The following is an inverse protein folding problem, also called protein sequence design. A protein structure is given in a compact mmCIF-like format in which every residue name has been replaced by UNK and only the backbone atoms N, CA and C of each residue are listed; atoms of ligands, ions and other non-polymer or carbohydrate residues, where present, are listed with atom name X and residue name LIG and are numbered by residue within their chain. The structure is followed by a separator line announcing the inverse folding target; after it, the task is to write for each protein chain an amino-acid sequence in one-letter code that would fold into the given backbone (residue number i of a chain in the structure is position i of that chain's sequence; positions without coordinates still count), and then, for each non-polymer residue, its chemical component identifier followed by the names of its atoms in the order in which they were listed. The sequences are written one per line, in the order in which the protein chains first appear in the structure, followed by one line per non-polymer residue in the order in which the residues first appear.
data_IF_161107148016
#
_entry.id   IF_161107148016
#
_cell.length_a   1.000
_cell.length_b   1.000
_cell.length_c   1.000
_cell.angle_alpha   90.00
_cell.angle_beta   90.00
_cell.angle_gamma   90.00
#
_symmetry.space_group_name_H-M   'P 1'
#
loop_
_entity.id
_entity.type
_entity.pdbx_description
1 polymer ?
#
# COMPACT_ATOMS: atom_id res chain seq x y z
N UNK A 1 13.33 -14.23 7.78
CA UNK A 1 12.18 -14.57 8.31
C UNK A 1 10.55 -14.29 7.19
N UNK A 2 10.12 -15.64 7.07
CA UNK A 2 8.86 -15.37 6.26
C UNK A 2 7.86 -14.81 6.40
N UNK A 3 7.25 -13.44 6.13
CA UNK A 3 5.88 -12.83 6.71
C UNK A 3 4.89 -13.81 6.55
N UNK A 4 4.18 -14.84 7.77
CA UNK A 4 3.27 -15.67 7.25
C UNK A 4 1.96 -15.06 7.50
N UNK A 5 1.02 -14.78 5.94
CA UNK A 5 0.11 -14.09 6.09
C UNK A 5 -1.15 -14.96 6.85
N UNK A 6 -2.00 -14.29 7.37
CA UNK A 6 -3.44 -14.91 7.84
C UNK A 6 -4.38 -14.90 6.82
N UNK A 7 -5.25 -15.43 7.05
CA UNK A 7 -6.80 -15.88 6.32
C UNK A 7 -7.90 -15.14 7.57
N UNK A 8 -8.65 -14.21 6.77
CA UNK A 8 -9.62 -14.08 7.48
C UNK A 8 -10.90 -15.62 7.95
N UNK A 9 -11.41 -15.13 8.76
CA UNK A 9 -12.66 -16.24 9.39
C UNK A 9 -13.40 -15.84 10.32
N UNK A 10 -14.71 -16.44 9.46
CA UNK A 10 -16.11 -16.32 10.26
C UNK A 10 -16.16 -17.34 11.50
N UNK A 11 -15.82 -17.04 12.46
CA UNK A 11 -16.34 -18.19 13.66
C UNK A 11 -17.40 -18.40 14.27
N UNK A 12 -18.46 -19.23 14.11
CA UNK A 12 -19.43 -19.52 14.98
C UNK A 12 -18.85 -19.41 16.26
N UNK A 13 -20.39 -18.46 17.33
CA UNK A 13 -20.31 -18.49 18.91
C UNK A 13 -21.44 -18.85 18.44
N UNK A 14 -21.75 -18.90 20.18
CA UNK A 14 -23.45 -19.11 21.56
C UNK A 14 -24.28 -18.17 20.57
N UNK A 15 -23.30 -16.85 20.65
CA UNK A 15 -24.37 -16.04 20.60
C UNK A 15 -24.26 -15.23 18.70
N UNK A 16 -23.39 -15.83 17.81
CA UNK A 16 -23.69 -15.17 16.61
C UNK A 16 -22.17 -16.13 15.63
N UNK A 17 -21.64 -14.88 15.51
CA UNK A 17 -20.55 -15.27 14.39
C UNK A 17 -19.43 -13.70 15.00
N UNK A 18 -18.16 -14.17 14.99
CA UNK A 18 -17.29 -13.64 14.80
C UNK A 18 -15.89 -13.74 14.14
N UNK A 19 -15.84 -12.10 13.29
CA UNK A 19 -14.27 -12.28 12.96
C UNK A 19 -12.54 -12.58 13.36
N UNK A 20 -12.42 -13.23 12.90
CA UNK A 20 -10.70 -13.56 12.78
C UNK A 20 -9.72 -13.88 12.36
N UNK A 21 -8.59 -14.06 12.40
CA UNK A 21 -7.37 -14.60 11.61
C UNK A 21 -6.92 -15.58 11.99
N UNK A 22 -6.64 -16.49 10.59
CA UNK A 22 -5.80 -17.41 11.00
C UNK A 22 -4.68 -17.59 10.92
N UNK A 23 -3.48 -17.49 11.79
CA UNK A 23 -2.51 -17.46 11.15
C UNK A 23 -1.53 -18.60 10.52
N UNK A 24 -0.88 -18.07 9.89
CA UNK A 24 0.05 -18.71 9.28
C UNK A 24 -0.82 -20.23 8.13
N UNK A 25 -1.52 -19.32 6.96
CA UNK A 25 -2.51 -20.36 6.36
C UNK A 25 -2.52 -19.64 5.03
N UNK A 26 -1.77 -18.56 4.48
CA UNK A 26 -1.03 -17.96 3.41
C UNK A 26 -1.76 -17.29 2.69
N UNK A 27 -2.60 -16.53 3.00
CA UNK A 27 -3.38 -15.33 2.29
C UNK A 27 -4.37 -15.68 1.43
N UNK A 28 -4.72 -17.23 1.14
CA UNK A 28 -5.05 -17.45 0.09
C UNK A 28 -6.68 -17.95 0.02
N UNK A 29 -6.98 -18.16 1.02
CA UNK A 29 -8.55 -18.44 1.59
C UNK A 29 -9.16 -17.72 2.59
N UNK A 30 -10.46 -18.05 2.64
CA UNK A 30 -11.26 -17.41 3.96
C UNK A 30 -12.28 -18.92 4.47
N UNK A 31 -12.30 -18.45 5.47
CA UNK A 31 -12.67 -19.48 6.43
C UNK A 31 -13.80 -19.39 6.93
N UNK A 32 -14.92 -20.28 7.06
CA UNK A 32 -16.19 -20.28 7.78
C UNK A 32 -15.78 -21.76 8.82
N UNK A 33 -16.30 -21.40 10.17
CA UNK A 33 -15.90 -22.46 11.34
C UNK A 33 -16.90 -22.12 11.97
N UNK A 34 -17.48 -23.46 12.94
CA UNK A 34 -17.76 -23.58 14.15
C UNK A 34 -17.41 -22.88 15.88
N UNK A 35 -18.27 -23.55 16.62
CA UNK A 35 -17.39 -22.80 18.11
C UNK A 35 -16.41 -23.60 18.44
N UNK A 36 -16.55 -25.00 17.85
CA UNK A 36 -15.13 -26.61 17.91
C UNK A 36 -13.94 -25.79 16.94
N UNK A 37 -13.46 -25.05 16.41
CA UNK A 37 -12.78 -24.81 15.15
C UNK A 37 -12.75 -25.55 14.14
N UNK A 38 -14.14 -26.62 13.85
CA UNK A 38 -13.95 -26.91 12.74
C UNK A 38 -14.34 -25.94 11.64
N UNK A 39 -13.58 -26.49 10.63
CA UNK A 39 -13.87 -25.81 9.25
C UNK A 39 -15.13 -26.37 8.53
N UNK A 40 -15.95 -25.27 8.54
CA UNK A 40 -17.62 -25.97 7.71
C UNK A 40 -17.35 -25.53 6.32
N UNK A 41 -16.62 -24.03 5.88
CA UNK A 41 -16.31 -23.76 4.83
C UNK A 41 -15.14 -23.22 4.23
N UNK A 42 -14.67 -23.13 3.11
CA UNK A 42 -13.87 -22.59 3.07
C UNK A 42 -13.83 -21.94 1.57
N UNK A 43 -13.10 -21.07 1.17
CA UNK A 43 -13.31 -19.84 -0.21
C UNK A 43 -12.09 -19.98 -0.72
N UNK A 44 -11.83 -20.30 -1.52
CA UNK A 44 -10.97 -20.01 -2.63
C UNK A 44 -10.78 -18.47 -3.24
N UNK A 45 -10.21 -18.02 -2.87
CA UNK A 45 -9.85 -16.58 -3.06
C UNK A 45 -9.56 -16.58 -5.00
N UNK A 46 -8.72 -16.95 -5.64
CA UNK A 46 -8.61 -17.06 -7.02
C UNK A 46 -9.70 -17.22 -7.94
N UNK A 47 -10.51 -18.21 -7.09
CA UNK A 47 -11.52 -18.59 -7.81
C UNK A 47 -12.91 -17.42 -7.50
N UNK A 48 -12.78 -16.57 -6.72
CA UNK A 48 -14.39 -16.26 -6.64
C UNK A 48 -13.73 -14.46 -6.85
N UNK A 49 -12.30 -14.06 -6.51
CA UNK A 49 -11.93 -12.70 -6.38
C UNK A 49 -11.88 -11.87 -8.23
N UNK A 50 -12.29 -10.92 -8.70
CA UNK A 50 -12.19 -10.71 -9.80
C UNK A 50 -10.56 -10.04 -9.72
N UNK A 51 -9.90 -10.73 -10.97
CA UNK A 51 -8.39 -10.27 -11.20
C UNK A 51 -7.67 -10.49 -10.76
N UNK A 52 -7.45 -11.82 -9.46
CA UNK A 52 -6.72 -11.84 -8.25
C UNK A 52 -5.48 -11.91 -8.28
N UNK A 53 -5.17 -12.68 -9.67
CA UNK A 53 -4.06 -13.40 -10.62
C UNK A 53 -3.19 -12.14 -10.34
N UNK A 54 -3.65 -10.77 -10.79
CA UNK A 54 -3.44 -9.81 -10.66
C UNK A 54 -2.51 -9.05 -9.72
N UNK A 55 -3.38 -9.12 -8.43
CA UNK A 55 -3.18 -8.19 -7.22
C UNK A 55 -2.40 -9.44 -6.04
N UNK A 56 -2.24 -10.86 -6.35
CA UNK A 56 -2.07 -11.76 -5.03
C UNK A 56 -1.93 -12.87 -6.25
N UNK A 57 -0.35 -13.45 -6.07
CA UNK A 57 -0.05 -14.86 -6.37
C UNK A 57 -0.30 -16.18 -5.68
N UNK A 58 -0.97 -17.05 -6.80
CA UNK A 58 -1.87 -18.42 -5.87
C UNK A 58 -0.46 -19.03 -4.56
N UNK A 59 0.44 -18.84 -5.01
CA UNK A 59 1.52 -20.07 -4.99
C UNK A 59 2.86 -19.51 -3.49
N UNK A 60 2.73 -18.42 -3.19
CA UNK A 60 4.20 -17.61 -2.20
C UNK A 60 3.74 -16.95 -1.59
N UNK A 61 2.48 -16.38 -1.10
CA UNK A 61 1.50 -15.79 0.08
C UNK A 61 0.53 -15.52 -0.05
N UNK A 62 -0.32 -15.14 -1.49
CA UNK A 62 -1.55 -14.88 -1.00
C UNK A 62 -2.33 -13.80 -0.70
N UNK A 63 -3.25 -13.00 -0.86
CA UNK A 63 -3.24 -11.76 -0.48
C UNK A 63 -3.10 -11.73 1.35
N UNK A 64 -2.08 -10.38 1.27
CA UNK A 64 -2.17 -9.71 2.78
C UNK A 64 -2.96 -9.00 2.78
N UNK A 65 -4.00 -10.03 3.91
CA UNK A 65 -5.68 -9.47 4.41
C UNK A 65 -5.37 -8.68 5.76
N UNK A 66 -4.19 -9.10 6.49
CA UNK A 66 -4.27 -8.23 7.61
C UNK A 66 -3.55 -7.11 7.50
N UNK A 67 -2.77 -6.84 6.02
CA UNK A 67 -2.96 -4.98 5.72
C UNK A 67 -3.71 -4.90 4.78
N UNK A 68 -4.43 -3.79 5.00
CA UNK A 68 -5.27 -2.88 4.30
C UNK A 68 -6.51 -3.26 3.42
N UNK A 69 -7.26 -4.49 4.54
CA UNK A 69 -8.23 -4.72 4.60
C UNK A 69 -9.02 -4.99 5.06
N UNK A 70 -10.56 -4.73 4.16
CA UNK A 70 -11.92 -4.94 5.68
C UNK A 70 -12.61 -5.79 5.85
N UNK A 71 -12.60 -5.90 6.68
CA UNK A 71 -13.21 -7.62 6.85
C UNK A 71 -14.39 -7.37 7.69
N UNK A 72 -15.88 -7.80 7.50
CA UNK A 72 -17.17 -7.42 8.15
C UNK A 72 -18.18 -8.16 8.33
N UNK A 73 -19.20 -8.45 9.13
CA UNK A 73 -20.45 -9.13 8.72
C UNK A 73 -21.23 -7.66 8.50
N UNK A 74 -22.57 -8.06 7.84
CA UNK A 74 -23.27 -7.15 6.99
C UNK A 74 -24.71 -6.82 8.67
N UNK A 75 -25.54 -6.29 8.13
CA UNK A 75 -25.59 -5.62 9.59
C UNK A 75 -27.16 -6.28 10.33
N UNK A 76 -27.59 -7.83 9.23
CA UNK A 76 -28.58 -8.87 9.45
C UNK A 76 -27.29 -9.62 10.05
N UNK A 77 -26.07 -9.64 9.91
CA UNK A 77 -25.29 -11.12 10.06
C UNK A 77 -25.08 -11.88 9.70
N UNK A 78 -26.50 -12.28 8.50
CA UNK A 78 -25.86 -13.18 7.55
C UNK A 78 -24.90 -13.40 6.34
N UNK A 79 -24.31 -12.64 6.59
CA UNK A 79 -22.88 -12.24 5.74
C UNK A 79 -21.54 -12.26 6.08
N UNK A 80 -20.94 -12.38 5.68
CA UNK A 80 -19.48 -12.09 6.06
C UNK A 80 -18.61 -11.52 4.97
N UNK A 81 -18.00 -10.57 4.88
CA UNK A 81 -17.73 -10.12 3.72
C UNK A 81 -16.30 -9.40 3.76
N UNK A 82 -15.54 -9.90 3.01
CA UNK A 82 -14.02 -9.24 2.72
C UNK A 82 -13.31 -8.56 1.58
N UNK A 83 -13.49 -6.91 1.79
CA UNK A 83 -13.02 -5.80 0.85
C UNK A 83 -11.66 -5.97 0.87
N UNK A 84 -11.04 -6.25 -0.18
CA UNK A 84 -9.51 -6.05 -0.67
C UNK A 84 -9.17 -4.83 -0.84
N UNK A 85 -7.80 -4.54 -0.86
CA UNK A 85 -7.15 -3.19 -1.05
C UNK A 85 -7.19 -2.47 -2.11
N UNK A 86 -7.59 -3.49 -3.59
CA UNK A 86 -7.68 -2.88 -4.53
C UNK A 86 -9.15 -2.84 -5.00
N UNK A 87 -9.77 -3.25 -3.91
CA UNK A 87 -11.34 -2.34 -4.28
C UNK A 87 -12.53 -3.47 -4.11
N UNK A 88 -11.26 -5.13 -4.74
CA UNK A 88 -12.36 -6.31 -4.81
C UNK A 88 -13.26 -7.30 -3.62
N UNK A 89 -14.30 -7.25 -3.38
CA UNK A 89 -15.22 -7.89 -2.44
C UNK A 89 -15.63 -9.05 -2.42
N UNK A 90 -15.26 -10.03 -2.09
CA UNK A 90 -15.57 -11.59 -1.55
C UNK A 90 -17.02 -11.41 -0.17
N UNK A 91 -17.99 -11.92 -0.40
CA UNK A 91 -19.47 -12.53 0.51
C UNK A 91 -19.68 -13.58 0.13
N UNK A 92 -19.71 -14.03 1.74
CA UNK A 92 -20.16 -15.32 1.80
C UNK A 92 -21.39 -15.58 2.77
N UNK A 93 -22.08 -16.06 2.14
CA UNK A 93 -23.32 -16.56 3.20
C UNK A 93 -23.28 -17.21 4.16
N UNK A 94 -23.41 -17.22 5.31
CA UNK A 94 -23.48 -17.87 6.43
C UNK A 94 -24.33 -19.04 7.09
N UNK A 95 -25.39 -18.37 5.91
CA UNK A 95 -27.07 -19.37 6.59
C UNK A 95 -26.40 -20.68 5.19
N UNK A 96 -26.24 -20.28 4.17
CA UNK A 96 -25.55 -21.50 2.68
C UNK A 96 -24.04 -22.15 2.54
N UNK A 97 -23.21 -21.37 3.55
CA UNK A 97 -21.98 -21.22 3.64
C UNK A 97 -21.36 -21.43 2.61
N UNK A 98 -21.25 -20.60 1.30
CA UNK A 98 -21.09 -20.17 0.33
C UNK A 98 -21.05 -18.51 -0.45
N UNK A 99 -19.86 -19.17 -1.08
CA UNK A 99 -19.72 -17.10 -2.15
C UNK A 99 -20.83 -16.81 -2.57
N UNK A 100 -21.46 -15.81 -2.38
CA UNK A 100 -22.42 -15.07 -3.04
C UNK A 100 -21.66 -13.76 -4.05
N UNK A 101 -22.68 -13.28 -4.90
CA UNK A 101 -22.44 -12.07 -5.69
C UNK A 101 -22.37 -11.16 -5.00
N UNK A 102 -21.48 -10.80 -4.62
CA UNK A 102 -21.49 -8.97 -3.74
C UNK A 102 -21.99 -7.84 -4.43
N UNK A 103 -22.37 -7.88 -6.01
CA UNK A 103 -23.44 -7.11 -6.88
C UNK A 103 -24.08 -6.91 -5.99
N UNK A 104 -25.12 -8.11 -6.06
CA UNK A 104 -26.45 -7.87 -5.17
C UNK A 104 -26.51 -6.94 -4.71
N UNK A 105 -25.83 -6.65 -3.57
CA UNK A 105 -25.84 -5.85 -2.71
C UNK A 105 -25.21 -4.60 -2.92
N UNK A 106 -24.64 -3.60 -3.58
CA UNK A 106 -23.43 -3.50 -3.37
C UNK A 106 -23.46 -2.03 -2.69
N UNK A 107 -24.53 -1.53 -3.07
CA UNK A 107 -25.29 0.19 -2.33
C UNK A 107 -25.12 -0.31 -0.62
N UNK A 108 -25.45 -1.59 -0.47
CA UNK A 108 -25.56 -1.79 1.17
C UNK A 108 -24.11 -2.17 1.44
N UNK A 109 -23.29 -2.84 0.99
CA UNK A 109 -22.21 -2.76 1.54
C UNK A 109 -21.07 -1.56 1.67
N UNK A 110 -21.54 -0.57 0.17
CA UNK A 110 -20.88 0.54 0.24
C UNK A 110 -21.12 1.22 1.42
N UNK A 111 -22.56 1.65 1.79
CA UNK A 111 -22.78 2.43 3.09
C UNK A 111 -22.24 1.64 4.56
N UNK A 112 -22.29 0.48 4.81
CA UNK A 112 -21.37 -0.20 5.88
C UNK A 112 -19.96 -0.09 5.52
N UNK A 113 -19.42 -0.29 4.48
CA UNK A 113 -18.43 0.23 4.53
C UNK A 113 -17.75 1.23 5.09
N UNK A 114 -18.66 2.36 4.19
CA UNK A 114 -18.42 3.69 4.78
C UNK A 114 -18.44 4.26 6.49
N UNK A 115 -19.74 3.38 6.69
CA UNK A 115 -19.84 3.90 8.11
C UNK A 115 -18.81 3.35 9.22
N UNK A 116 -18.31 2.16 8.86
CA UNK A 116 -17.49 1.34 9.16
C UNK A 116 -15.84 2.60 9.39
N UNK A 117 -15.65 3.09 8.37
CA UNK A 117 -14.42 3.51 8.01
C UNK A 117 -14.14 4.85 8.49
N UNK A 118 -15.81 5.62 8.67
CA UNK A 118 -15.89 6.82 9.11
C UNK A 118 -15.58 7.08 10.41
N UNK A 119 -16.24 5.95 11.12
CA UNK A 119 -15.96 5.75 12.54
C UNK A 119 -15.16 5.51 13.29
N UNK A 120 -14.23 4.27 12.62
CA UNK A 120 -13.19 4.23 13.32
C UNK A 120 -11.87 5.16 12.76
N UNK A 121 -12.18 5.67 11.50
CA UNK A 121 -11.19 6.48 10.88
C UNK A 121 -11.13 7.61 12.36
N UNK A 122 -12.37 8.28 12.62
CA UNK A 122 -12.48 9.22 13.78
C UNK A 122 -11.75 9.07 14.51
N UNK A 123 -11.99 7.53 15.76
CA UNK A 123 -11.27 7.62 16.69
C UNK A 123 -9.99 7.19 16.36
N UNK A 124 -9.27 6.90 16.00
CA UNK A 124 -8.00 6.95 15.04
C UNK A 124 -7.19 7.85 14.68
N UNK A 125 -8.07 9.50 14.41
CA UNK A 125 -7.61 10.76 14.87
C UNK A 125 -7.73 11.07 16.34
N UNK A 126 -8.51 10.90 16.67
CA UNK A 126 -8.89 11.20 18.77
C UNK A 126 -7.72 10.56 19.39
N UNK A 127 -7.60 9.44 18.45
CA UNK A 127 -6.11 8.35 19.66
C UNK A 127 -4.78 9.54 18.91
N UNK A 128 -4.71 9.43 17.92
CA UNK A 128 -3.00 9.99 17.63
C UNK A 128 -3.00 11.62 17.67
N UNK A 129 -4.11 12.24 18.56
CA UNK A 129 -4.38 13.75 18.93
C UNK A 129 -3.23 13.42 20.75
N UNK A 130 -4.45 12.53 21.16
CA UNK A 130 -4.54 12.24 22.73
C UNK A 130 -2.93 11.89 23.14
N UNK A 131 -2.63 10.92 21.89
CA UNK A 131 -1.42 9.67 23.00
C UNK A 131 0.35 10.40 22.21
N UNK A 132 0.91 10.11 22.57
CA UNK A 132 2.37 10.07 22.87
C UNK A 132 3.12 9.30 22.20
N UNK A 133 2.64 7.73 22.26
CA UNK A 133 2.33 5.89 21.23
C UNK A 133 2.49 6.16 20.27
N UNK A 134 2.21 5.55 19.30
CA UNK A 134 1.97 4.98 17.79
C UNK A 134 1.18 3.77 17.96
N UNK A 135 0.31 3.74 17.28
CA UNK A 135 -0.60 2.61 17.42
C UNK A 135 -0.25 1.23 17.16
N UNK A 136 -0.70 0.48 17.92
CA UNK A 136 -0.26 -1.41 17.26
C UNK A 136 -1.40 -1.13 16.18
N UNK A 137 -0.59 -2.46 15.11
CA UNK A 137 -1.03 -1.78 13.42
C UNK A 137 -2.53 -2.65 13.29
N UNK A 138 -2.73 -3.44 14.20
CA UNK A 138 -4.29 -4.17 14.73
C UNK A 138 -5.21 -3.56 15.87
N UNK A 139 -6.43 -2.73 15.13
CA UNK A 139 -7.13 -2.21 15.68
C UNK A 139 -8.58 -3.07 15.60
N UNK A 140 -8.38 -4.27 14.98
CA UNK A 140 -9.58 -5.63 15.08
C UNK A 140 -10.55 -5.65 15.69
N UNK A 141 -12.08 -5.56 15.92
CA UNK A 141 -12.82 -6.03 16.84
C UNK A 141 -12.91 -7.53 16.52
N UNK A 142 -13.99 -7.82 17.35
CA UNK A 142 -14.91 -9.06 16.87
C UNK A 142 -15.66 -9.30 16.38
N UNK A 143 -16.14 -7.60 15.66
CA UNK A 143 -17.07 -7.76 14.42
C UNK A 143 -16.47 -7.34 12.68
N UNK A 144 -14.88 -7.12 13.52
CA UNK A 144 -14.75 -6.19 11.88
C UNK A 144 -12.93 -6.17 12.25
N UNK A 145 -12.66 -7.02 10.87
CA UNK A 145 -11.10 -7.11 10.51
C UNK A 145 -10.52 -5.89 10.08
N UNK A 146 -9.33 -5.12 10.88
CA UNK A 146 -8.88 -3.85 9.96
C UNK A 146 -7.42 -3.64 10.47
N UNK A 147 -6.88 -2.93 9.51
CA UNK A 147 -5.32 -2.08 10.24
C UNK A 147 -5.59 -0.89 10.60
N UNK A 148 -4.76 -0.03 10.85
CA UNK A 148 -4.31 0.97 10.56
C UNK A 148 -4.45 1.86 9.10
N UNK A 149 -3.64 1.04 8.15
CA UNK A 149 -3.40 1.02 7.47
C UNK A 149 -5.02 1.13 6.40
N UNK A 150 -5.64 0.07 6.79
CA UNK A 150 -7.28 0.22 6.18
C UNK A 150 -7.84 1.20 6.11
N UNK A 151 -7.91 1.95 7.24
CA UNK A 151 -8.79 3.07 7.85
C UNK A 151 -8.22 4.09 6.76
N UNK A 152 -6.79 4.56 6.25
CA UNK A 152 -6.44 5.96 6.02
C UNK A 152 -6.32 5.64 4.26
N UNK A 153 -6.49 4.25 4.11
CA UNK A 153 -6.48 3.86 2.68
C UNK A 153 -7.87 3.96 1.98
N UNK A 154 -9.13 3.35 2.54
CA UNK A 154 -9.87 3.13 2.38
C UNK A 154 -10.70 4.28 1.85
N UNK A 155 -10.44 5.69 2.64
CA UNK A 155 -11.35 6.63 2.23
C UNK A 155 -11.15 7.42 1.22
N UNK A 156 -10.22 7.00 0.03
CA UNK A 156 -9.64 7.20 -1.38
C UNK A 156 -10.40 6.20 -2.18
N UNK A 157 -10.36 5.05 -1.62
CA UNK A 157 -10.61 3.99 -2.26
C UNK A 157 -12.87 4.18 -2.60
N UNK A 158 -13.15 4.28 -1.31
CA UNK A 158 -14.37 4.43 -1.62
C UNK A 158 -14.99 5.80 -1.96
N UNK A 159 -14.05 7.01 -2.19
CA UNK A 159 -14.22 8.50 -2.67
C UNK A 159 -15.09 8.98 -1.26
N UNK A 160 -14.43 8.92 -0.31
CA UNK A 160 -15.08 9.71 1.20
C UNK A 160 -14.56 11.07 0.88
N UNK A 161 -15.44 12.06 0.14
CA UNK A 161 -14.41 13.44 0.42
C UNK A 161 -15.01 13.93 1.83
N UNK A 162 -15.61 13.69 2.55
CA UNK A 162 -15.96 14.03 4.60
C UNK A 162 -14.63 13.57 5.00
N UNK A 163 -13.85 12.76 4.91
CA UNK A 163 -12.60 12.22 5.33
C UNK A 163 -11.74 12.91 5.25
N UNK A 164 -11.72 14.58 4.10
CA UNK A 164 -10.69 15.26 3.79
C UNK A 164 -9.83 15.53 5.04
N UNK A 165 -10.74 16.42 5.85
CA UNK A 165 -9.86 16.81 7.17
C UNK A 165 -9.44 15.84 8.18
N UNK A 166 -9.67 14.75 8.70
CA UNK A 166 -9.09 13.34 9.27
C UNK A 166 -7.53 13.28 8.44
N UNK A 167 -7.76 12.83 7.15
CA UNK A 167 -6.76 13.17 6.55
C UNK A 167 -5.41 13.63 6.61
N UNK A 168 -5.95 15.19 6.11
CA UNK A 168 -4.91 16.21 6.46
C UNK A 168 -4.10 16.40 7.91
N UNK A 169 -5.06 15.86 9.26
CA UNK A 169 -4.84 15.27 10.05
C UNK A 169 -3.42 14.87 10.34
N UNK A 170 -3.90 13.10 9.91
CA UNK A 170 -2.65 12.26 9.51
C UNK A 170 -1.52 12.32 8.95
N UNK A 171 -1.41 13.00 7.93
CA UNK A 171 -0.84 13.45 6.53
C UNK A 171 0.53 14.24 7.37
N UNK A 172 -0.44 15.40 8.15
CA UNK A 172 0.88 16.26 9.35
C UNK A 172 1.01 15.64 9.95
N UNK A 173 1.16 14.36 10.81
CA UNK A 173 1.73 13.79 11.68
C UNK A 173 2.77 12.89 11.73
N UNK A 174 3.83 12.97 12.67
CA UNK A 174 4.99 12.64 12.99
C UNK A 174 5.46 11.03 12.80
N UNK A 175 4.45 10.38 12.59
CA UNK A 175 4.59 8.59 12.62
C UNK A 175 5.79 7.88 11.60
N UNK A 176 7.03 8.08 12.34
CA UNK A 176 7.49 6.54 11.59
C UNK A 176 8.04 5.60 11.93
N UNK A 177 8.92 4.43 10.88
CA UNK A 177 9.20 3.34 11.11
C UNK A 177 10.67 4.09 10.64
N UNK A 178 11.77 3.68 11.65
CA UNK A 178 13.36 3.42 11.01
C UNK A 178 13.08 2.60 10.06
N UNK A 179 13.89 2.61 8.67
CA UNK A 179 14.21 1.75 7.97
C UNK A 179 15.71 1.93 7.08
N UNK A 180 16.06 0.59 7.05
CA UNK A 180 17.37 1.02 5.72
C UNK A 180 17.62 0.73 4.55
N UNK A 181 18.19 1.68 3.75
CA UNK A 181 18.37 1.71 2.55
C UNK A 181 20.23 1.43 2.47
N UNK A 182 20.32 0.31 2.09
CA UNK A 182 21.76 0.74 2.19
C UNK A 182 22.80 1.14 2.66
N UNK A 183 23.79 2.08 2.66
CA UNK A 183 24.44 2.89 3.68
C UNK A 183 23.25 4.62 4.39
N UNK A 184 22.69 4.13 4.46
CA UNK A 184 21.41 5.41 4.82
C UNK A 184 20.01 4.81 5.57
N UNK A 185 19.95 5.82 6.36
CA UNK A 185 18.83 5.31 7.47
C UNK A 185 17.96 6.20 7.02
N UNK A 186 16.74 5.68 6.53
CA UNK A 186 15.35 6.62 6.36
C UNK A 186 14.28 6.38 7.18
N UNK A 187 13.90 7.27 7.32
CA UNK A 187 11.96 6.98 8.18
C UNK A 187 10.82 6.81 7.26
N UNK A 188 10.21 6.20 6.89
CA UNK A 188 9.08 6.07 6.00
C UNK A 188 8.05 6.26 7.14
N UNK A 189 7.61 7.15 6.80
CA UNK A 189 6.17 8.05 7.63
C UNK A 189 5.17 7.23 6.45
N UNK A 190 4.62 5.63 6.85
CA UNK A 190 4.01 5.28 6.06
C UNK A 190 2.01 5.79 6.15
N UNK A 191 2.05 5.98 7.40
CA UNK A 191 0.66 6.45 7.82
C UNK A 191 0.26 7.72 6.53
N UNK A 192 1.50 8.61 6.49
CA UNK A 192 1.50 9.84 5.91
C UNK A 192 1.33 9.77 4.61
N UNK A 193 2.25 8.77 4.08
CA UNK A 193 1.93 8.14 2.87
C UNK A 193 0.69 7.83 2.41
N UNK A 194 0.12 6.49 2.92
CA UNK A 194 -1.52 6.46 2.82
C UNK A 194 -2.17 7.28 2.72
N UNK A 195 -2.52 8.16 3.24
CA UNK A 195 -2.76 9.47 3.67
C UNK A 195 -2.65 10.29 2.43
N UNK A 196 -1.46 10.69 2.00
CA UNK A 196 -1.38 11.40 0.86
C UNK A 196 -2.16 10.42 0.02
N UNK A 197 -2.01 9.17 -0.57
CA UNK A 197 -2.11 8.21 -1.22
C UNK A 197 -4.01 8.58 -1.61
N UNK A 198 -4.72 8.56 -0.14
CA UNK A 198 -6.01 8.63 -0.13
C UNK A 198 -5.86 10.19 -1.02
N UNK A 199 -6.01 11.11 -0.46
CA UNK A 199 -6.21 12.40 -0.59
C UNK A 199 -6.07 12.78 -2.10
N UNK A 200 -4.67 12.00 -2.91
CA UNK A 200 -5.02 12.21 -4.42
C UNK A 200 -5.75 11.52 -5.27
N UNK A 201 -6.53 10.43 -4.38
CA UNK A 201 -7.67 9.87 -4.97
C UNK A 201 -8.91 10.67 -4.63
N UNK A 202 -8.95 10.98 -4.03
CA UNK A 202 -10.33 12.41 -3.44
C UNK A 202 -10.09 14.13 -4.42
N UNK A 203 -8.77 13.95 -5.00
CA UNK A 203 -8.41 15.38 -5.84
C UNK A 203 -7.79 15.73 -5.10
N UNK A 204 -6.98 15.31 -3.94
CA UNK A 204 -6.34 16.73 -3.35
C UNK A 204 -5.40 16.63 -3.26
N UNK A 205 -4.22 17.64 -3.34
CA UNK A 205 -2.75 17.66 -3.50
C UNK A 205 -2.30 17.26 -2.93
N UNK A 206 -0.96 16.58 -2.70
CA UNK A 206 -0.12 16.08 -1.15
C UNK A 206 0.06 17.85 -0.30
N UNK A 207 -0.02 17.20 0.70
CA UNK A 207 1.14 18.66 1.47
C UNK A 207 2.26 18.35 1.42
N UNK A 208 3.33 19.34 2.41
CA UNK A 208 4.30 19.30 2.54
C UNK A 208 5.20 17.89 2.85
N UNK A 209 6.23 17.53 1.83
CA UNK A 209 7.04 16.31 1.51
C UNK A 209 8.37 16.72 3.10
N UNK A 210 8.00 16.19 4.03
CA UNK A 210 9.15 16.76 5.17
C UNK A 210 10.21 15.73 5.23
N UNK A 211 11.17 16.33 4.76
CA UNK A 211 12.71 15.71 5.44
C UNK A 211 12.18 15.11 6.49
N UNK A 212 12.51 13.70 7.30
CA UNK A 212 13.24 13.54 7.62
C UNK A 212 15.03 13.68 8.03
N UNK A 213 15.64 14.40 8.88
CA UNK A 213 17.07 13.59 8.66
C UNK A 213 17.52 12.34 8.63
N UNK A 214 17.55 12.08 7.59
CA UNK A 214 18.80 10.48 7.04
C UNK A 214 19.70 10.39 8.40
N UNK A 215 20.39 9.22 8.42
CA UNK A 215 21.46 9.67 9.65
C UNK A 215 21.40 9.02 11.24
N UNK A 216 21.26 8.68 11.18
CA UNK A 216 21.65 7.85 13.03
C UNK A 216 23.41 8.85 12.93
N UNK A 217 23.75 9.40 14.17
CA UNK A 217 24.73 10.00 14.34
C UNK A 217 26.37 8.91 14.47
N UNK A 218 25.62 7.87 13.76
CA UNK A 218 26.74 6.85 13.51
C UNK A 218 27.03 6.30 11.66
N UNK A 219 26.23 7.68 11.14
CA UNK A 219 26.66 7.63 9.89
C UNK A 219 27.80 8.28 9.28
N UNK A 220 28.10 8.17 8.54
CA UNK A 220 29.70 8.50 7.80
C UNK A 220 29.38 9.84 6.90
N UNK A 221 28.40 10.27 7.15
CA UNK A 221 27.99 11.44 6.21
C UNK A 221 26.44 12.15 6.97
N UNK A 222 27.46 13.74 7.68
CA UNK A 222 26.83 14.72 8.42
C UNK A 222 25.91 14.99 7.29
N UNK A 223 24.62 15.66 7.29
CA UNK A 223 23.73 15.99 6.47
C UNK A 223 22.69 17.08 6.92
N UNK A 224 22.20 18.13 6.63
CA UNK A 224 21.79 18.73 7.32
C UNK A 224 20.32 19.03 6.26
N UNK A 225 19.39 18.43 6.79
CA UNK A 225 18.21 18.03 6.25
C UNK A 225 17.70 19.08 5.26
N UNK A 226 17.19 19.31 4.29
CA UNK A 226 16.93 20.21 3.79
C UNK A 226 15.79 21.00 3.61
N UNK A 227 14.96 21.86 4.21
CA UNK A 227 13.38 22.66 3.75
C UNK A 227 12.79 21.19 3.38
N UNK A 228 11.15 21.41 4.17
CA UNK A 228 9.76 20.61 3.46
C UNK A 228 10.16 20.88 1.98
N UNK A 229 9.40 19.95 0.85
CA UNK A 229 9.18 20.25 -0.75
C UNK A 229 7.75 20.24 -0.74
N UNK A 230 7.28 21.24 -1.81
CA UNK A 230 5.79 21.38 -1.87
C UNK A 230 5.80 20.50 -3.42
N UNK A 231 4.77 20.12 -3.34
CA UNK A 231 4.56 19.66 -4.95
C UNK A 231 4.98 20.43 -6.35
N UNK A 232 5.16 21.47 -6.31
CA UNK A 232 5.36 22.43 -7.32
C UNK A 232 7.10 22.34 -7.83
N UNK A 233 7.61 22.55 -6.23
CA UNK A 233 9.02 22.60 -6.27
C UNK A 233 9.69 21.17 -6.64
N UNK A 234 8.80 19.82 -6.11
CA UNK A 234 9.41 18.65 -6.34
C UNK A 234 9.40 18.36 -7.83
N UNK A 235 7.84 18.71 -8.43
CA UNK A 235 8.22 19.02 -9.78
C UNK A 235 9.05 19.34 -10.72
N UNK A 236 9.20 20.63 -10.42
CA UNK A 236 10.29 21.03 -10.95
C UNK A 236 11.84 20.70 -10.92
N UNK A 237 12.11 20.42 -9.69
CA UNK A 237 13.61 19.65 -9.65
C UNK A 237 13.66 18.17 -10.07
N UNK A 238 12.54 17.61 -10.11
CA UNK A 238 12.68 16.11 -11.04
C UNK A 238 13.50 16.14 -12.22
N UNK A 239 12.99 17.39 -12.54
CA UNK A 239 13.36 18.01 -14.34
C UNK A 239 14.98 17.91 -13.81
N UNK A 240 15.81 18.28 -12.75
CA UNK A 240 16.84 18.15 -12.84
C UNK A 240 17.82 17.10 -12.98
N UNK A 241 16.90 15.99 -12.37
CA UNK A 241 17.45 14.65 -12.02
C UNK A 241 18.47 14.55 -13.17
N UNK A 242 19.67 13.97 -13.19
CA UNK A 242 20.53 13.81 -14.30
C UNK A 242 20.78 11.92 -13.65
N UNK A 243 21.50 11.61 -14.73
CA UNK A 243 22.07 10.12 -14.60
C UNK A 243 23.72 10.88 -14.06
N UNK A 244 24.00 9.98 -13.24
CA UNK A 244 25.58 10.14 -12.55
C UNK A 244 24.95 10.79 -11.36
N UNK A 245 23.99 11.27 -11.10
CA UNK A 245 23.66 12.60 -9.91
C UNK A 245 23.88 11.04 -8.86
N UNK A 246 24.34 11.33 -7.43
CA UNK A 246 24.45 10.71 -6.35
C UNK A 246 23.13 10.51 -5.57
N UNK A 247 22.51 9.56 -5.18
CA UNK A 247 21.63 9.24 -4.19
C UNK A 247 21.44 10.81 -3.07
N UNK A 248 22.16 11.29 -2.41
CA UNK A 248 22.40 12.01 -1.70
C UNK A 248 22.06 13.77 -2.33
N UNK A 249 22.04 13.60 -3.66
CA UNK A 249 21.99 15.09 -4.47
C UNK A 249 20.71 15.28 -4.79
N UNK A 250 20.18 13.69 -5.21
CA UNK A 250 18.60 13.43 -5.32
C UNK A 250 17.60 13.86 -3.95
N UNK A 251 18.29 13.53 -2.64
CA UNK A 251 17.28 13.43 -1.65
C UNK A 251 17.44 15.17 -1.50
N UNK A 252 18.42 15.67 -1.45
CA UNK A 252 18.02 17.09 -1.15
C UNK A 252 17.22 17.92 -2.36
N UNK A 253 17.35 17.53 -3.87
CA UNK A 253 16.64 18.00 -4.73
C UNK A 253 15.53 17.49 -4.84
N UNK A 254 14.84 16.20 -4.38
CA UNK A 254 13.54 16.12 -4.34
C UNK A 254 12.87 15.36 -3.03
N UNK A 255 13.82 15.71 -1.78
CA UNK A 255 13.28 14.97 -0.53
C UNK A 255 12.93 13.63 -0.67
N UNK A 256 12.45 13.34 0.38
CA UNK A 256 11.81 12.06 0.76
C UNK A 256 11.46 10.98 -0.45
N UNK A 257 11.61 10.24 -1.26
CA UNK A 257 10.64 9.27 -1.68
C UNK A 257 9.44 8.97 -1.08
N UNK A 258 8.29 8.62 -2.03
CA UNK A 258 7.02 8.49 -1.69
C UNK A 258 7.26 6.70 -1.03
N UNK A 259 7.94 6.54 -1.65
CA UNK A 259 8.34 4.43 -1.87
C UNK A 259 9.87 4.62 -2.12
N UNK A 260 10.05 3.06 -1.77
CA UNK A 260 12.14 3.18 -1.63
C UNK A 260 11.62 1.26 -1.79
N UNK A 261 12.16 0.69 -3.26
CA UNK A 261 12.03 -0.75 -3.28
C UNK A 261 13.02 -1.96 -2.74
N UNK A 262 13.25 -0.81 -0.96
CA UNK A 262 14.37 -1.81 -0.04
C UNK A 262 13.63 -3.34 0.31
N UNK A 263 12.32 -3.81 -0.24
CA UNK A 263 12.05 -5.19 -0.24
C UNK A 263 12.10 -6.15 -0.75
N UNK A 264 12.90 -5.81 -1.59
CA UNK A 264 13.59 -7.34 -2.17
C UNK A 264 14.16 -7.87 -0.59
N UNK A 265 13.67 -8.21 0.59
CA UNK A 265 13.86 -8.96 1.43
C UNK A 265 12.99 -10.52 0.30
N UNK A 266 13.26 -10.99 -0.29
CA UNK A 266 12.43 -12.32 -0.89
C UNK A 266 12.69 -12.85 0.61
N UNK A 267 11.54 -13.43 0.95
CA UNK A 267 11.47 -14.78 1.78
C UNK A 267 11.76 -16.31 1.34
N UNK A 268 12.43 -15.78 0.24
CA UNK A 268 13.22 -17.66 -0.56
C UNK A 268 13.76 -16.66 -1.60
N UNK A 269 15.10 -17.61 -1.35
CA UNK A 269 16.20 -17.68 -2.44
C UNK A 269 16.76 -16.51 -3.28
N UNK A 270 16.10 -15.27 -3.51
CA UNK A 270 16.68 -14.72 -3.90
C UNK A 270 17.96 -13.43 -3.44
N UNK A 271 19.45 -13.88 -3.74
CA UNK A 271 20.59 -13.47 -2.60
C UNK A 271 20.37 -11.60 -3.06
N UNK A 272 20.83 -11.06 -2.68
CA UNK A 272 20.91 -9.73 -2.23
C UNK A 272 22.21 -9.38 -3.60
N UNK A 273 22.78 -10.24 -3.75
CA UNK A 273 23.59 -10.19 -5.35
C UNK A 273 22.93 -10.03 -6.85
N UNK A 274 21.51 -11.25 -6.67
CA UNK A 274 20.97 -10.92 -7.68
C UNK A 274 20.15 -9.82 -7.66
N UNK A 275 19.46 -9.46 -6.55
CA UNK A 275 18.59 -8.03 -6.61
C UNK A 275 19.97 -6.90 -7.25
N UNK A 276 20.94 -6.84 -6.13
CA UNK A 276 22.20 -5.84 -7.33
C UNK A 276 22.58 -6.27 -8.49
N UNK A 277 22.67 -7.36 -8.85
CA UNK A 277 22.47 -7.55 -10.24
C UNK A 277 21.74 -7.65 -11.38
N UNK A 278 20.37 -7.75 -10.95
CA UNK A 278 18.76 -7.01 -11.65
C UNK A 278 19.27 -5.85 -11.27
N UNK A 279 20.32 -5.00 -11.06
CA UNK A 279 20.03 -3.49 -10.81
C UNK A 279 18.56 -2.72 -10.92
N UNK A 280 17.46 -3.25 -9.57
CA UNK A 280 16.29 -2.81 -9.41
C UNK A 280 16.14 -1.90 -8.74
N UNK A 281 17.47 -0.95 -7.90
CA UNK A 281 17.63 -0.10 -6.78
C UNK A 281 16.39 1.15 -7.50
N UNK A 282 15.26 1.48 -6.95
CA UNK A 282 14.72 2.91 -7.23
C UNK A 282 14.34 3.20 -5.92
N UNK A 283 13.90 4.28 -6.06
CA UNK A 283 13.08 5.50 -5.10
C UNK A 283 11.78 5.83 -6.55
N UNK A 284 10.53 6.20 -5.64
CA UNK A 284 9.54 6.34 -5.97
C UNK A 284 9.09 7.63 -5.72
N UNK A 285 8.92 8.95 -6.74
CA UNK A 285 7.86 10.04 -6.65
C UNK A 285 6.78 10.30 -7.16
N UNK A 286 5.70 10.28 -6.11
CA UNK A 286 4.31 10.80 -6.69
C UNK A 286 4.12 12.19 -6.86
N UNK A 287 3.75 12.61 -7.78
CA UNK A 287 4.26 13.84 -8.36
C UNK A 287 2.45 14.82 -8.61
N UNK A 288 2.12 15.62 -7.75
CA UNK A 288 0.93 16.41 -8.05
C UNK A 288 0.83 17.28 -9.36
N UNK A 289 1.36 17.09 -10.47
CA UNK A 289 1.54 18.19 -11.33
C UNK A 289 0.23 17.92 -12.04
N UNK A 290 0.54 18.93 -13.19
CA UNK A 290 -0.71 18.85 -13.84
C UNK A 290 -0.15 18.70 -15.54
N UNK A 291 -0.18 17.34 -16.25
CA UNK A 291 -1.25 16.02 -15.31
C UNK A 291 0.21 15.55 -14.55
N UNK A 292 -0.59 14.76 -13.45
CA UNK A 292 0.14 14.45 -12.31
C UNK A 292 0.31 12.84 -13.38
N UNK A 293 1.87 12.73 -12.48
CA UNK A 293 2.26 11.47 -13.13
C UNK A 293 3.24 10.26 -11.54
N UNK A 294 3.84 9.79 -11.94
CA UNK A 294 4.83 8.63 -11.42
C UNK A 294 6.15 8.84 -11.71
N UNK A 295 6.84 9.18 -10.76
CA UNK A 295 8.58 8.79 -11.04
C UNK A 295 9.17 8.24 -10.53
N UNK A 296 10.09 7.13 -11.44
CA UNK A 296 10.79 6.33 -11.22
C UNK A 296 12.24 6.45 -11.02
N UNK A 297 13.35 6.52 -10.02
CA UNK A 297 14.53 7.27 -10.20
C UNK A 297 15.41 5.74 -9.93
N UNK A 298 16.07 5.64 -10.56
CA UNK A 298 16.81 3.91 -10.47
C UNK A 298 18.57 4.79 -10.26
N UNK A 299 18.79 3.37 -9.59
CA UNK A 299 20.33 4.03 -8.63
C UNK A 299 21.34 2.60 -9.02
N UNK A 300 22.65 2.84 -9.84
CA UNK A 300 23.30 1.68 -9.65
C UNK A 300 23.73 1.25 -8.23
N UNK A 301 24.88 0.27 -8.24
CA UNK A 301 25.51 -0.26 -6.75
C UNK A 301 26.34 0.59 -6.36
N UNK A 302 26.58 1.87 -6.87
CA UNK A 302 27.30 3.21 -5.99
C UNK A 302 26.24 4.14 -5.91
N UNK A 303 25.13 3.95 -5.59
CA UNK A 303 24.19 4.54 -5.29
C UNK A 303 23.82 6.15 -5.91
N UNK A 304 24.33 6.07 -7.75
CA UNK A 304 24.29 6.83 -8.37
C UNK A 304 23.28 6.95 -9.50
N UNK A 305 22.12 7.70 -9.62
CA UNK A 305 21.17 7.78 -10.87
C UNK A 305 21.87 6.94 -12.05
N UNK A 306 20.78 5.83 -12.70
CA UNK A 306 21.32 5.81 -14.13
C UNK A 306 20.02 5.80 -14.69
N UNK A 307 18.91 6.41 -14.35
CA UNK A 307 17.42 6.57 -15.08
C UNK A 307 16.65 6.96 -13.74
N UNK A 308 16.08 8.18 -14.59
CA UNK A 308 14.50 8.63 -14.34
C UNK A 308 13.26 8.58 -15.51
N UNK A 309 12.34 7.63 -14.87
CA UNK A 309 10.99 6.87 -15.95
C UNK A 309 10.31 7.67 -15.32
N UNK A 310 9.22 8.77 -15.47
CA UNK A 310 7.84 8.98 -15.72
C UNK A 310 6.99 8.05 -16.55
N UNK A 311 5.75 8.21 -15.35
CA UNK A 311 4.60 7.13 -15.87
C UNK A 311 3.32 7.91 -15.73
N UNK A 312 2.43 7.81 -16.64
CA UNK A 312 1.14 7.93 -16.21
C UNK A 312 -0.04 7.18 -17.50
N UNK A 313 -0.56 7.04 -16.41
CA UNK A 313 -0.97 7.42 -15.25
C UNK A 313 -0.22 7.28 -13.83
N UNK A 314 -0.81 7.98 -12.99
CA UNK A 314 0.15 7.90 -11.37
C UNK A 314 -0.50 6.66 -11.07
N UNK A 315 0.89 6.03 -10.23
CA UNK A 315 0.60 4.52 -9.79
C UNK A 315 -0.48 4.70 -8.72
N UNK A 316 -0.88 5.75 -7.96
CA UNK A 316 -2.15 6.25 -6.88
C UNK A 316 -3.14 6.44 -7.14
N UNK A 317 -3.39 5.87 -8.81
CA UNK A 317 -4.90 6.22 -9.29
C UNK A 317 -5.26 4.54 -9.28
N UNK A 318 -6.86 4.61 -9.53
CA UNK A 318 -7.52 3.08 -9.46
C UNK A 318 -6.61 2.33 -10.07
N UNK A 319 -6.20 0.54 -9.47
CA UNK A 319 -5.89 0.11 -9.97
C UNK A 319 -6.55 -0.68 -11.49
N UNK A 320 -7.82 0.06 -11.64
CA UNK A 320 -8.51 -0.66 -12.84
C UNK A 320 -8.13 0.44 -14.32
N UNK A 321 -7.04 1.69 -13.63
CA UNK A 321 -6.39 2.40 -14.86
C UNK A 321 -5.76 1.89 -15.48
N UNK A 322 -5.43 0.59 -14.63
CA UNK A 322 -3.90 0.13 -15.36
C UNK A 322 -3.93 -1.28 -16.43
N UNK A 323 -4.23 -1.17 -17.58
CA UNK A 323 -4.48 -2.09 -18.23
C UNK A 323 -4.01 -3.49 -18.16
N UNK A 324 -2.94 -4.11 -17.46
CA UNK A 324 -2.40 -5.10 -17.21
C UNK A 324 -3.48 -6.31 -17.01
N UNK A 325 -3.71 -6.99 -17.70
CA UNK A 325 -4.50 -8.15 -16.85
C UNK A 325 -4.04 -9.54 -16.21
N UNK A 326 -2.65 -9.53 -16.30
CA UNK A 326 -1.45 -10.44 -15.43
C UNK A 326 -0.65 -10.15 -14.23
N UNK A 327 -0.88 -8.57 -13.73
CA UNK A 327 -0.08 -8.21 -12.86
C UNK A 327 -0.31 -6.87 -12.45
N UNK A 328 -0.47 -6.57 -11.40
CA UNK A 328 -0.83 -4.90 -10.93
C UNK A 328 0.63 -4.77 -10.13
N UNK A 329 0.73 -3.24 -10.71
CA UNK A 329 1.90 -1.97 -10.66
C UNK A 329 2.27 -2.15 -9.05
N UNK A 330 1.09 -2.30 -8.03
CA UNK A 330 1.30 -1.80 -6.91
C UNK A 330 0.95 -3.39 -5.72
N UNK A 331 1.21 -3.21 -4.90
CA UNK A 331 1.13 -4.16 -3.88
C UNK A 331 -0.19 -3.74 -2.93
N UNK A 332 -0.59 -4.31 -1.86
CA UNK A 332 -1.09 -4.03 -0.94
C UNK A 332 -0.86 -2.28 -0.11
N UNK A 333 0.53 -2.68 0.43
CA UNK A 333 1.09 -1.91 0.93
C UNK A 333 1.50 -0.20 0.01
N UNK A 334 0.69 -0.28 -1.19
CA UNK A 334 1.05 0.63 -1.82
C UNK A 334 2.75 0.59 -2.59
N UNK A 335 3.35 -0.76 -2.63
CA UNK A 335 4.67 -0.94 -3.08
C UNK A 335 4.53 -1.16 -4.29
N UNK A 336 5.32 -0.67 -5.17
CA UNK A 336 5.63 -1.69 -6.52
C UNK A 336 6.29 -2.84 -6.43
N UNK A 337 5.32 -3.06 -7.20
CA UNK A 337 5.92 -5.12 -6.93
C UNK A 337 7.09 -5.25 -8.04
N UNK A 338 8.00 -6.31 -7.72
CA UNK A 338 8.90 -6.43 -8.42
C UNK A 338 8.37 -7.17 -10.00
N UNK A 339 6.95 -8.06 -10.15
CA UNK A 339 6.80 -8.50 -11.40
C UNK A 339 6.48 -7.06 -12.19
N UNK A 340 5.55 -6.06 -11.98
CA UNK A 340 5.88 -4.90 -12.71
C UNK A 340 7.60 -4.53 -13.06
N UNK A 341 8.05 -4.37 -12.56
CA UNK A 341 9.81 -4.03 -13.11
C UNK A 341 10.08 -5.09 -14.12
N UNK A 342 9.58 -5.91 -14.41
CA UNK A 342 10.05 -6.29 -15.53
C UNK A 342 9.24 -6.72 -16.85
N UNK A 343 7.82 -6.12 -17.09
CA UNK A 343 7.26 -5.21 -17.88
C UNK A 343 7.20 -4.17 -17.85
N UNK A 344 8.32 -3.09 -17.19
CA UNK A 344 9.23 -1.97 -17.70
C UNK A 344 10.33 -2.90 -18.20
N UNK A 345 10.93 -3.45 -18.09
CA UNK A 345 12.02 -3.95 -19.09
C UNK A 345 12.01 -4.52 -20.25
N UNK A 346 10.59 -5.69 -20.43
CA UNK A 346 10.53 -5.98 -21.57
C UNK A 346 9.70 -5.14 -22.49
N UNK A 347 9.26 -3.80 -22.12
CA UNK A 347 8.21 -3.08 -22.73
C UNK A 347 6.95 -3.27 -22.96
N UNK A 348 6.17 -4.04 -21.85
CA UNK A 348 5.12 -4.45 -21.86
C UNK A 348 4.25 -3.71 -20.98
N UNK A 349 4.85 -2.63 -20.31
CA UNK A 349 3.87 -1.62 -19.54
C UNK A 349 3.07 -0.74 -20.86
N UNK A 350 1.82 -0.92 -20.04
CA UNK A 350 0.89 0.12 -20.65
C UNK A 350 0.38 0.94 -20.35
N UNK A 351 1.49 1.63 -20.05
CA UNK A 351 0.76 2.94 -20.01
C UNK A 351 2.21 4.28 -20.46
N UNK A 352 2.04 5.49 -20.41
CA UNK A 352 3.14 5.95 -21.47
C UNK A 352 4.11 6.55 -20.30
N UNK A 353 5.73 5.84 -21.40
CA UNK A 353 6.83 5.80 -20.56
C UNK A 353 7.70 7.08 -21.34
N UNK A 354 8.44 8.06 -19.98
CA UNK A 354 9.36 9.42 -21.14
C UNK A 354 10.29 8.55 -20.16
N UNK A 355 11.49 8.45 -20.94
CA UNK A 355 12.61 8.03 -20.52
C UNK A 355 13.41 9.61 -20.94
N UNK A 356 13.95 9.79 -19.92
CA UNK A 356 15.26 11.18 -20.06
C UNK A 356 15.96 10.80 -20.81
N UNK A 357 16.79 11.10 -21.71
CA UNK A 357 18.19 9.95 -22.27
C UNK A 357 19.10 11.09 -21.19
N UNK A 358 20.30 10.42 -20.82
CA UNK A 358 21.03 10.66 -19.92
C UNK A 358 21.99 11.93 -20.99
N UNK A 359 22.01 13.02 -20.91
CA UNK A 359 22.55 14.31 -21.37
C UNK A 359 24.49 13.35 -21.81
N UNK A 360 24.31 12.85 -23.24
CA UNK A 360 25.58 12.44 -23.66
C UNK A 360 26.69 13.72 -22.85
N UNK A 361 28.15 12.93 -22.81
CA UNK A 361 29.15 14.05 -22.33
C UNK A 361 29.79 14.90 -23.02
#
# INVERSE_FOLDING_TARGET
MTVMFSDPVAKRTGDGWKATWRPHSGGGLIFVRDESDQDLAFVRLHEVLPRYGRFAHPTTAGTDWQDHSLVYFTADGDRFVARAWWGARVAISLVDLKPIDPGEFADELDDREREIVRRELSRLVTWAQESDSWLNDDLSTEETLFSVGTLVHFPGLLGMTEAIPQLRLLESGESFKDIFYGQYDYRRYFIRRLAQTALRRLGEKAGLYRQTAPFSAQSRFPFDPPEPQDGPTRHAELQSVRSGDGIAEVYRRLGPPDETNENCQVSGRISLREIVRRGKQFWRYDVDADPPYTALVWFDANDRVVRAVLYDPPFWTSPDVFPSDRQSVLGSLGRTTLAFLDQLDDGTFAGSTIERPAAGP
#
